data_IF_162475403936
#
_entry.id   IF_162475403936
#
_cell.length_a   1.000
_cell.length_b   1.000
_cell.length_c   1.000
_cell.angle_alpha   90.00
_cell.angle_beta   90.00
_cell.angle_gamma   90.00
#
_symmetry.space_group_name_H-M   'P 1'
#
loop_
_entity.id
_entity.type
_entity.pdbx_description
1 polymer ?
#
# COMPACT_ATOMS: atom_id res chain seq x y z
N UNK A 1 23.95 -16.54 -9.82
CA UNK A 1 24.58 -15.65 -9.77
C UNK A 1 23.98 -14.67 -8.86
N UNK A 2 25.13 -14.37 -7.42
CA UNK A 2 24.68 -13.43 -6.02
C UNK A 2 24.81 -12.21 -6.95
N UNK A 3 25.64 -11.90 -7.90
CA UNK A 3 25.44 -10.28 -8.64
C UNK A 3 23.90 -10.11 -9.44
N UNK A 4 23.09 -10.83 -9.31
CA UNK A 4 21.58 -10.44 -10.20
C UNK A 4 20.72 -10.28 -8.64
N UNK A 5 21.18 -10.94 -7.68
CA UNK A 5 20.49 -10.23 -6.59
C UNK A 5 20.53 -8.38 -6.23
N UNK A 6 21.67 -8.22 -6.59
CA UNK A 6 21.81 -6.76 -6.05
C UNK A 6 21.67 -5.91 -7.27
N UNK A 7 21.78 -6.40 -8.40
CA UNK A 7 21.35 -5.62 -9.85
C UNK A 7 19.58 -5.48 -10.01
N UNK A 8 19.43 -6.44 -9.36
CA UNK A 8 17.49 -6.70 -9.23
C UNK A 8 17.01 -5.32 -7.84
N UNK A 9 18.34 -5.00 -7.16
CA UNK A 9 17.82 -4.03 -6.47
C UNK A 9 17.90 -2.21 -7.42
N UNK A 10 16.72 -1.45 -8.02
CA UNK A 10 16.42 -1.03 -8.47
C UNK A 10 16.47 -0.05 -7.31
N UNK A 11 17.09 1.25 -7.08
CA UNK A 11 16.73 2.10 -6.13
C UNK A 11 15.64 2.37 -6.16
N UNK A 12 14.99 2.05 -5.18
CA UNK A 12 13.47 2.42 -4.66
C UNK A 12 13.46 3.73 -4.81
N UNK A 13 12.32 4.40 -5.45
CA UNK A 13 11.92 5.81 -5.10
C UNK A 13 12.08 6.97 -3.83
N UNK A 14 12.51 7.53 -3.47
CA UNK A 14 12.61 8.12 -2.26
C UNK A 14 10.87 9.15 -1.97
N UNK A 15 9.73 8.50 -0.80
CA UNK A 15 8.70 9.41 -0.71
C UNK A 15 8.99 9.44 0.40
N UNK A 16 9.96 9.67 1.43
CA UNK A 16 10.41 10.38 2.93
C UNK A 16 9.70 11.44 3.01
N UNK A 17 9.67 12.67 2.05
CA UNK A 17 9.61 13.97 2.14
C UNK A 17 8.16 14.25 2.42
N UNK A 18 6.60 13.40 2.11
CA UNK A 18 5.59 13.08 2.07
C UNK A 18 4.98 14.05 3.56
N UNK A 19 4.21 14.96 3.34
CA UNK A 19 3.75 15.31 4.76
C UNK A 19 2.36 14.72 5.01
N UNK A 20 2.08 13.73 4.09
CA UNK A 20 0.42 12.76 4.24
C UNK A 20 0.73 12.25 5.76
N UNK A 21 -0.61 12.21 6.34
CA UNK A 21 -0.58 11.59 7.84
C UNK A 21 -2.02 11.40 7.68
N UNK A 22 -2.49 9.94 8.50
CA UNK A 22 -3.24 9.08 8.07
C UNK A 22 -3.74 9.12 9.82
N UNK A 23 -4.91 8.90 9.78
CA UNK A 23 -5.81 8.29 11.23
C UNK A 23 -5.81 6.73 11.22
N UNK A 24 -5.80 6.23 12.75
CA UNK A 24 -5.89 4.95 12.47
C UNK A 24 -6.90 4.52 12.17
N UNK A 25 -7.98 5.35 11.79
CA UNK A 25 -9.52 5.08 11.86
C UNK A 25 -9.61 5.06 10.41
N UNK A 26 -8.53 5.98 9.40
CA UNK A 26 -8.23 6.09 7.77
C UNK A 26 -7.77 4.53 7.50
N UNK A 27 -6.82 3.88 7.93
CA UNK A 27 -6.43 2.83 7.69
C UNK A 27 -7.61 1.76 8.02
N UNK A 28 -7.96 1.67 9.03
CA UNK A 28 -8.89 0.37 9.13
C UNK A 28 -10.28 0.80 7.93
N UNK A 29 -11.00 1.84 8.11
CA UNK A 29 -11.96 2.32 6.81
C UNK A 29 -11.29 2.17 5.79
N UNK A 30 -9.60 2.31 4.90
CA UNK A 30 -9.30 1.91 3.94
C UNK A 30 -9.73 0.67 3.37
N UNK A 31 -9.32 -0.05 4.28
CA UNK A 31 -9.94 -1.91 3.71
C UNK A 31 -10.75 -2.17 3.67
N UNK A 32 -11.66 -1.62 4.18
CA UNK A 32 -13.16 -1.52 4.61
C UNK A 32 -13.98 -1.31 3.17
N UNK A 33 -13.66 0.15 2.96
CA UNK A 33 -13.72 0.98 1.43
C UNK A 33 -13.45 -0.23 0.29
N UNK A 34 -12.34 -0.35 0.50
CA UNK A 34 -12.08 -1.41 -0.46
C UNK A 34 -12.51 -2.81 -0.70
N UNK A 35 -12.86 -3.51 0.29
CA UNK A 35 -14.00 -4.84 0.43
C UNK A 35 -15.07 -4.67 0.11
N UNK A 36 -15.19 -3.05 0.05
CA UNK A 36 -17.02 -3.09 -0.89
C UNK A 36 -17.02 -2.60 -2.60
N UNK A 37 -16.12 -2.81 -3.11
CA UNK A 37 -15.07 -2.02 -4.56
C UNK A 37 -14.70 -3.25 -5.00
N UNK A 38 -14.91 -4.28 -4.85
CA UNK A 38 -14.53 -5.47 -5.62
C UNK A 38 -15.52 -6.44 -6.27
N UNK A 39 -15.95 -6.28 -7.34
CA UNK A 39 -17.10 -6.90 -7.95
C UNK A 39 -16.62 -8.19 -8.65
N UNK A 40 -15.48 -8.25 -9.13
CA UNK A 40 -14.89 -9.41 -9.21
C UNK A 40 -14.29 -10.58 -8.17
N UNK A 41 -13.80 -10.26 -7.49
CA UNK A 41 -14.06 -11.13 -6.20
C UNK A 41 -15.37 -11.44 -5.19
N UNK A 42 -16.19 -10.42 -5.70
CA UNK A 42 -17.59 -10.97 -5.19
C UNK A 42 -18.11 -11.95 -5.70
N UNK A 43 -17.67 -12.53 -7.13
CA UNK A 43 -18.36 -12.94 -7.52
C UNK A 43 -17.42 -14.22 -7.81
N UNK A 44 -15.80 -13.90 -7.38
CA UNK A 44 -14.96 -15.27 -7.85
C UNK A 44 -14.05 -15.90 -6.52
N UNK A 45 -13.88 -14.80 -5.63
CA UNK A 45 -13.06 -15.27 -4.65
C UNK A 45 -11.85 -15.37 -5.38
N UNK A 46 -11.50 -15.02 -6.81
CA UNK A 46 -10.15 -15.48 -7.25
C UNK A 46 -8.90 -14.32 -7.69
N UNK A 47 -9.36 -13.24 -7.46
CA UNK A 47 -8.73 -11.86 -7.84
C UNK A 47 -8.28 -10.93 -6.79
N UNK A 48 -7.35 -10.89 -6.65
CA UNK A 48 -6.63 -9.66 -5.51
C UNK A 48 -7.51 -8.10 -5.78
N UNK A 49 -7.10 -7.18 -5.41
CA UNK A 49 -7.57 -5.61 -5.38
C UNK A 49 -6.38 -4.55 -4.85
N UNK A 50 -5.95 -3.47 -5.39
CA UNK A 50 -5.49 -2.38 -5.25
C UNK A 50 -6.12 -1.54 -5.51
N UNK A 51 -6.02 -0.32 -4.02
CA UNK A 51 -6.79 0.69 -4.04
C UNK A 51 -5.99 2.29 -3.86
N UNK A 52 -6.78 2.88 -4.33
CA UNK A 52 -5.75 4.63 -3.36
C UNK A 52 -6.77 5.50 -3.01
N UNK A 53 -6.53 5.08 -1.32
CA UNK A 53 -7.55 5.70 -0.79
C UNK A 53 -6.79 7.37 -0.15
N UNK A 54 -7.59 8.25 -0.06
CA UNK A 54 -6.99 9.55 -0.44
C UNK A 54 -8.07 10.13 1.46
N UNK A 55 -7.63 10.59 2.17
CA UNK A 55 -8.68 10.96 3.66
C UNK A 55 -9.31 11.89 2.97
N UNK A 56 -10.43 11.93 4.27
CA UNK A 56 -12.20 12.73 3.94
C UNK A 56 -12.40 12.21 2.79
N UNK A 57 -12.33 11.61 1.37
CA UNK A 57 -12.76 11.37 0.47
C UNK A 57 -12.99 9.72 0.40
N UNK A 58 -11.89 8.93 0.99
CA UNK A 58 -11.94 7.37 0.56
C UNK A 58 -11.19 6.56 -0.33
N UNK A 59 -11.80 5.62 -0.96
CA UNK A 59 -10.95 5.07 -2.02
C UNK A 59 -11.67 5.80 -3.52
N UNK A 60 -10.61 6.53 -3.97
CA UNK A 60 -10.83 7.19 -5.27
C UNK A 60 -10.93 6.33 -6.41
N UNK A 61 -9.68 5.58 -6.49
CA UNK A 61 -9.87 4.52 -7.38
C UNK A 61 -9.97 3.13 -6.72
N UNK A 62 -10.30 2.14 -7.58
CA UNK A 62 -9.53 0.19 -7.14
C UNK A 62 -9.78 -0.02 -8.87
N UNK A 63 -8.61 -1.31 -8.51
CA UNK A 63 -8.69 -1.89 -9.67
C UNK A 63 -8.16 -3.47 -9.11
N UNK A 64 -8.93 -4.77 -9.87
CA UNK A 64 -8.83 -6.04 -9.73
C UNK A 64 -7.96 -6.48 -10.49
N UNK A 65 -7.47 -7.82 -10.46
CA UNK A 65 -6.37 -8.73 -11.42
C UNK A 65 -6.40 -9.77 -10.17
N UNK A 66 -6.11 -10.96 -10.97
CA UNK A 66 -6.03 -12.13 -10.75
C UNK A 66 -4.56 -12.13 -9.91
N UNK A 67 -3.67 -11.38 -10.10
CA UNK A 67 -2.33 -10.97 -9.79
C UNK A 67 -2.23 -9.74 -8.86
N UNK A 68 -1.84 -9.92 -8.40
CA UNK A 68 -1.55 -8.91 -6.67
C UNK A 68 -0.92 -7.57 -7.20
N UNK A 69 0.47 -8.50 -8.38
CA UNK A 69 1.16 -6.86 -9.08
C UNK A 69 0.63 -6.77 -10.06
N UNK A 70 -0.29 -7.31 -11.28
CA UNK A 70 -0.79 -6.60 -12.21
C UNK A 70 -2.64 -5.84 -11.69
N UNK A 71 -2.72 -6.41 -10.10
CA UNK A 71 -4.01 -5.42 -9.79
C UNK A 71 -3.34 -3.62 -8.93
N UNK A 72 -1.92 -3.48 -9.08
CA UNK A 72 -1.14 -2.40 -8.51
C UNK A 72 -0.92 -1.57 -9.96
N UNK A 73 -0.60 -2.67 -10.41
CA UNK A 73 0.04 -1.89 -12.21
C UNK A 73 -1.15 -1.20 -12.93
N UNK A 74 -2.23 -1.32 -12.76
CA UNK A 74 -3.78 -1.28 -13.35
C UNK A 74 -3.57 -0.21 -12.30
N UNK A 75 -3.79 -0.15 -11.17
CA UNK A 75 -4.04 1.08 -10.12
C UNK A 75 -2.91 2.03 -10.54
N UNK A 76 -1.58 2.02 -10.55
CA UNK A 76 -1.00 3.25 -11.31
C UNK A 76 -1.22 3.59 -12.41
N UNK A 77 -1.83 2.97 -13.35
CA UNK A 77 -1.73 2.80 -14.89
C UNK A 77 -3.15 4.27 -14.74
N UNK A 78 -4.41 3.46 -13.96
CA UNK A 78 -5.29 4.48 -13.96
C UNK A 78 -5.26 5.78 -13.25
N UNK A 79 -4.22 5.98 -12.12
CA UNK A 79 -3.58 7.40 -11.05
C UNK A 79 -2.97 7.98 -12.37
N UNK A 80 -2.42 7.59 -13.07
CA UNK A 80 -1.64 8.64 -14.13
C UNK A 80 -2.50 9.01 -15.56
N UNK A 81 -3.42 8.25 -15.50
CA UNK A 81 -4.52 8.97 -16.39
C UNK A 81 -5.73 9.20 -16.26
N UNK A 82 -5.92 9.40 -14.99
CA UNK A 82 -6.57 10.34 -14.41
C UNK A 82 -6.28 11.61 -13.87
N UNK A 83 -4.89 11.89 -13.64
CA UNK A 83 -3.81 12.84 -13.36
C UNK A 83 -4.49 13.36 -11.78
N UNK A 84 -4.01 11.62 -11.04
CA UNK A 84 -4.35 11.90 -9.47
C UNK A 84 -2.27 11.81 -9.39
N UNK A 85 -2.46 12.49 -8.04
CA UNK A 85 -1.45 12.90 -7.72
C UNK A 85 -0.80 11.67 -6.36
N UNK A 86 -0.17 10.59 -6.38
CA UNK A 86 -0.01 9.89 -5.47
C UNK A 86 1.14 10.20 -4.09
N UNK A 87 1.08 11.42 -3.99
CA UNK A 87 1.59 12.25 -3.08
C UNK A 87 0.12 12.21 -1.90
N UNK A 88 -0.80 12.30 -2.61
CA UNK A 88 -2.16 12.94 -1.90
C UNK A 88 -2.90 11.62 -1.35
N UNK A 89 -2.54 10.49 -0.89
CA UNK A 89 -3.06 9.57 -0.58
C UNK A 89 -2.44 8.15 -0.30
N UNK A 90 -2.66 7.12 0.17
CA UNK A 90 -2.15 6.28 0.41
C UNK A 90 -3.13 4.51 -0.77
N UNK A 91 -1.60 3.89 -0.87
CA UNK A 91 -2.43 2.83 -1.73
C UNK A 91 -3.15 1.62 -0.62
N UNK A 92 -3.84 1.05 -0.88
CA UNK A 92 -4.69 -0.16 -0.03
C UNK A 92 -4.64 -1.66 -1.04
N UNK A 93 -3.99 -2.44 -0.42
CA UNK A 93 -4.25 -3.87 -1.13
C UNK A 93 -4.58 -5.11 -0.81
N UNK A 94 -5.23 -6.15 -1.22
CA UNK A 94 -5.79 -7.05 -0.50
C UNK A 94 -4.51 -8.65 -0.59
N UNK A 95 -3.38 -7.89 -0.97
CA UNK A 95 -2.59 -9.00 -0.63
C UNK A 95 -1.31 -9.16 0.02
N UNK A 96 -0.44 -9.97 0.39
CA UNK A 96 1.09 -9.88 0.86
C UNK A 96 2.07 -8.63 0.63
N UNK A 97 2.83 -7.86 0.92
CA UNK A 97 3.69 -6.98 0.69
C UNK A 97 4.85 -7.89 0.48
N UNK A 98 4.91 -7.40 -0.96
CA UNK A 98 6.60 -7.92 -1.87
C UNK A 98 8.05 -6.66 -1.87
N UNK A 99 8.67 -6.99 -2.32
CA UNK A 99 9.75 -5.32 -2.47
C UNK A 99 9.11 -5.06 -3.77
N UNK A 100 8.68 -5.58 -4.92
CA UNK A 100 8.24 -5.31 -5.80
C UNK A 100 6.59 -4.41 -5.76
N UNK A 101 5.90 -4.38 -4.66
CA UNK A 101 4.82 -4.03 -4.38
C UNK A 101 5.11 -2.54 -3.60
N UNK A 102 6.65 -2.43 -2.40
CA UNK A 102 6.53 -1.39 -1.92
C UNK A 102 8.05 -0.45 -3.21
N UNK A 103 7.97 -0.95 -3.93
CA UNK A 103 9.10 -0.13 -5.14
C UNK A 103 7.98 0.31 -5.89
N UNK A 104 6.93 -0.42 -6.97
CA UNK A 104 5.96 0.43 -7.06
C UNK A 104 4.61 1.34 -6.99
N UNK A 105 4.49 1.18 -5.31
CA UNK A 105 3.62 2.05 -4.49
C UNK A 105 4.57 3.66 -4.31
N UNK A 106 6.31 3.60 -4.26
CA UNK A 106 6.99 4.47 -4.67
C UNK A 106 6.81 4.93 -5.63
N UNK A 107 7.05 4.51 -6.97
CA UNK A 107 6.95 5.02 -8.27
C UNK A 107 5.53 5.72 -8.40
N UNK A 108 4.74 5.60 -7.99
CA UNK A 108 3.01 5.66 -7.35
C UNK A 108 3.24 7.04 -6.88
N UNK A 109 4.40 7.50 -5.77
CA UNK A 109 4.57 8.29 -5.31
C UNK A 109 3.46 8.54 -3.59
N UNK A 110 3.34 7.55 -3.92
CA UNK A 110 2.40 7.44 -2.51
C UNK A 110 3.65 7.15 -1.29
N UNK A 111 3.31 7.18 -0.23
CA UNK A 111 4.59 7.51 1.09
C UNK A 111 3.81 6.40 1.86
N UNK A 112 2.38 5.54 1.70
CA UNK A 112 1.92 4.73 2.77
C UNK A 112 1.52 3.56 1.82
N UNK A 113 1.58 2.23 2.45
CA UNK A 113 0.65 1.13 1.59
C UNK A 113 0.10 0.53 2.98
N UNK A 114 -0.93 -0.06 2.79
CA UNK A 114 -1.59 -0.49 3.78
C UNK A 114 -1.90 -1.75 3.07
N UNK A 115 -1.97 -2.78 3.79
CA UNK A 115 -1.94 -4.54 3.32
C UNK A 115 -2.86 -5.20 4.50
N UNK A 116 -3.93 -6.19 3.92
CA UNK A 116 -4.43 -6.78 4.76
C UNK A 116 -3.80 -7.84 5.06
N UNK A 117 -2.70 -8.51 4.58
CA UNK A 117 -1.64 -9.59 4.93
C UNK A 117 -0.49 -9.01 5.43
N UNK A 118 0.60 -9.92 5.44
CA UNK A 118 1.96 -9.84 6.16
C UNK A 118 2.93 -9.88 4.91
N UNK A 119 4.05 -8.49 5.18
CA UNK A 119 4.64 -8.32 4.74
C UNK A 119 5.78 -9.32 5.02
N UNK A 120 6.78 -9.29 3.30
CA UNK A 120 8.04 -10.03 3.86
C UNK A 120 9.52 -9.26 4.48
N UNK A 121 10.44 -10.00 5.49
CA UNK A 121 11.24 -9.00 6.22
C UNK A 121 12.36 -8.17 5.09
N UNK A 122 12.39 -8.45 3.53
CA UNK A 122 13.07 -7.77 2.47
C UNK A 122 12.00 -6.66 2.24
N UNK A 123 10.85 -6.39 1.76
CA UNK A 123 9.70 -5.59 1.89
C UNK A 123 10.13 -4.68 3.12
N UNK A 124 9.71 -4.89 4.36
CA UNK A 124 10.50 -3.97 5.49
C UNK A 124 11.43 -3.20 4.74
N UNK A 125 12.32 -3.36 4.87
CA UNK A 125 13.80 -2.98 4.12
C UNK A 125 13.37 -2.23 3.19
N UNK A 126 13.21 -2.53 2.64
CA UNK A 126 13.03 -1.84 1.05
C UNK A 126 11.83 -0.97 1.38
N UNK A 127 10.73 -1.05 1.97
CA UNK A 127 9.57 0.34 2.69
C UNK A 127 10.54 1.58 3.40
N UNK A 128 11.49 0.77 4.43
CA UNK A 128 12.50 1.66 5.49
C UNK A 128 13.47 2.86 4.54
N UNK A 129 13.88 1.80 3.67
CA UNK A 129 14.99 2.69 2.35
C UNK A 129 14.41 4.11 1.91
N UNK A 130 12.98 3.45 1.25
CA UNK A 130 12.64 4.35 1.07
C UNK A 130 11.53 5.79 1.67
N UNK A 131 11.46 5.11 3.23
CA UNK A 131 10.93 6.50 4.08
C UNK A 131 9.27 6.27 4.26
N UNK A 132 8.89 5.22 3.64
CA UNK A 132 7.24 4.55 3.47
C UNK A 132 6.76 4.01 4.75
N UNK A 133 6.06 4.15 4.97
CA UNK A 133 4.57 3.96 5.65
C UNK A 133 4.13 2.88 5.56
N UNK A 134 4.65 1.50 5.86
CA UNK A 134 4.50 -0.19 5.75
C UNK A 134 3.02 -0.04 6.93
N UNK A 135 1.82 -0.31 6.37
CA UNK A 135 1.09 -0.95 7.63
C UNK A 135 0.37 -2.25 6.90
N UNK A 136 0.19 -3.31 7.87
CA UNK A 136 -0.32 -4.28 7.53
C UNK A 136 -1.00 -5.24 8.55
N UNK A 137 -0.93 -6.13 7.90
CA UNK A 137 -2.00 -6.96 8.74
C UNK A 137 -3.39 -6.84 9.65
N UNK A 138 -3.84 -5.56 8.93
CA UNK A 138 -5.16 -4.85 9.30
C UNK A 138 -6.01 -5.78 9.05
N UNK A 139 -6.96 -6.00 10.30
CA UNK A 139 -7.93 -7.16 10.63
C UNK A 139 -9.08 -6.02 11.76
N UNK A 140 -10.24 -5.77 11.48
CA UNK A 140 -11.23 -5.37 11.74
C UNK A 140 -10.76 -3.69 12.94
N UNK A 141 -10.49 -3.20 13.59
CA UNK A 141 -9.79 -2.14 14.09
C UNK A 141 -8.30 -2.01 14.53
N UNK A 142 -7.80 -3.83 14.65
CA UNK A 142 -6.57 -3.95 14.67
C UNK A 142 -5.16 -3.53 13.47
N UNK A 143 -4.17 -3.67 13.13
CA UNK A 143 -3.24 -3.26 11.89
C UNK A 143 -1.89 -3.47 12.77
N UNK A 144 -0.82 -3.87 12.48
CA UNK A 144 0.53 -3.42 12.76
C UNK A 144 0.92 -2.40 11.61
N UNK A 145 2.00 -1.63 12.42
CA UNK A 145 2.84 -0.62 11.37
C UNK A 145 4.36 -1.38 11.94
N UNK A 146 4.65 -1.53 10.40
CA UNK A 146 6.03 -2.01 10.53
C UNK A 146 7.67 -0.68 10.34
N UNK A 147 7.35 0.09 9.51
CA UNK A 147 8.13 1.49 9.02
C UNK A 147 7.34 2.27 9.31
N UNK A 148 8.27 3.46 10.01
CA UNK A 148 7.94 5.06 9.62
C UNK A 148 5.93 5.58 10.03
N UNK A 149 6.56 4.94 11.37
CA UNK A 149 5.24 5.57 12.20
C UNK A 149 4.41 6.56 12.10
N UNK A 150 5.15 8.01 11.90
CA UNK A 150 5.07 9.17 12.81
C UNK A 150 3.96 9.36 11.41
N UNK A 151 3.92 8.67 10.15
CA UNK A 151 2.75 9.15 9.34
C UNK A 151 0.95 9.06 9.88
N UNK A 152 1.22 7.90 11.05
CA UNK A 152 -0.19 7.33 11.69
C UNK A 152 -0.47 8.58 12.70
N UNK A 153 -1.07 9.47 13.22
CA UNK A 153 -1.44 10.48 13.90
C UNK A 153 -2.09 10.17 14.98
N UNK A 154 -3.36 8.81 15.13
CA UNK A 154 -4.08 8.65 16.46
C UNK A 154 -4.36 7.27 16.43
N UNK A 155 -4.39 6.34 17.23
CA UNK A 155 -5.68 4.90 17.86
C UNK A 155 -4.41 3.76 18.38
N UNK A 156 -5.10 2.88 18.61
CA UNK A 156 -4.47 1.82 19.21
C UNK A 156 -3.67 0.89 17.91
N UNK A 157 -2.64 1.50 17.66
CA UNK A 157 -1.00 0.70 17.14
C UNK A 157 -0.32 0.19 17.94
N UNK A 158 -0.09 -1.26 17.36
CA UNK A 158 1.06 -2.21 17.93
C UNK A 158 2.39 -1.39 16.65
N UNK A 159 3.04 -0.58 17.58
CA UNK A 159 4.46 -0.47 16.88
C UNK A 159 5.51 -1.81 16.86
N UNK A 160 5.83 -2.51 15.44
CA UNK A 160 6.40 -3.85 14.87
C UNK A 160 7.83 -3.54 15.01
N UNK A 161 8.98 -3.33 16.13
CA UNK A 161 10.14 -2.83 16.50
C UNK A 161 11.06 -4.48 15.22
#
# INVERSE_FOLDING_TARGET
GIESIEEAMRSVDAVGSSKLTLEAEDITRSVKRLSKVQPLHTETGAVHAAGFYVPGKGIVMAREDVGRHNALDKLAGALARAGIDGSTGAVVVTSRVSVEMVQKTAAIGAAIIIAVSAPTALAIRTAEAAGMTLVALVRGEDFDIFTHPDRVVSGVAKHVA
#
